data_IF_259381766908
#
_entry.id   IF_259381766908
#
_cell.length_a   1.000
_cell.length_b   1.000
_cell.length_c   1.000
_cell.angle_alpha   90.00
_cell.angle_beta   90.00
_cell.angle_gamma   90.00
#
_symmetry.space_group_name_H-M   'P 1'
#
loop_
_entity.id
_entity.type
_entity.pdbx_description
1 polymer ?
#
# COMPACT_ATOMS: atom_id res chain seq x y z
N UNK A 1 -10.31 8.39 -3.25
CA UNK A 1 -9.34 7.04 -2.11
C UNK A 1 -8.25 7.28 -3.88
N UNK A 2 -6.88 7.26 -2.58
CA UNK A 2 -5.70 7.92 -3.83
C UNK A 2 -4.62 6.72 -2.83
N UNK A 3 -3.65 6.56 -3.47
CA UNK A 3 -2.59 5.99 -2.83
C UNK A 3 -1.47 7.05 -2.69
N UNK A 4 -0.79 7.73 -1.38
CA UNK A 4 -0.30 8.79 -0.84
C UNK A 4 0.94 8.06 -0.83
N UNK A 5 2.17 8.71 -0.90
CA UNK A 5 3.40 8.18 -1.06
C UNK A 5 4.28 8.41 0.09
N UNK A 6 4.74 8.02 1.06
CA UNK A 6 5.39 8.18 2.06
C UNK A 6 6.73 7.30 1.96
N UNK A 7 7.98 8.43 2.22
CA UNK A 7 9.30 7.86 1.99
C UNK A 7 9.83 7.04 0.57
N UNK A 8 8.60 7.24 -0.28
CA UNK A 8 9.17 6.32 -1.55
C UNK A 8 8.52 5.39 -1.63
N UNK A 9 6.99 5.30 -0.63
CA UNK A 9 6.82 3.97 -0.27
C UNK A 9 5.21 4.10 -0.71
N UNK A 10 4.36 3.35 -1.90
CA UNK A 10 3.03 4.16 -1.66
C UNK A 10 2.44 3.34 -0.56
N UNK A 11 1.58 4.06 -0.42
CA UNK A 11 0.77 3.86 1.09
C UNK A 11 -0.42 3.94 0.94
N UNK A 12 -1.86 3.15 2.03
CA UNK A 12 -3.27 4.16 1.83
C UNK A 12 -3.38 4.41 3.21
N UNK A 13 -4.27 5.54 3.55
CA UNK A 13 -4.34 5.73 4.79
C UNK A 13 -5.75 4.86 5.71
N UNK A 14 -5.48 4.69 6.70
CA UNK A 14 -6.57 3.79 7.51
C UNK A 14 -8.12 4.67 7.24
N UNK A 15 -7.91 6.10 6.99
CA UNK A 15 -9.59 6.07 6.67
C UNK A 15 -9.91 6.08 5.75
N UNK A 16 -9.17 5.96 4.56
CA UNK A 16 -9.78 5.47 3.14
C UNK A 16 -10.00 3.92 3.37
N UNK A 17 -8.85 3.07 4.17
CA UNK A 17 -8.68 1.97 4.26
C UNK A 17 -10.38 1.69 5.09
N UNK A 18 -10.62 1.81 6.10
CA UNK A 18 -12.01 2.12 7.02
C UNK A 18 -13.10 2.53 6.27
N UNK A 19 -12.95 3.35 5.10
CA UNK A 19 -14.15 3.22 4.31
C UNK A 19 -14.52 2.54 3.24
N UNK A 20 -13.66 1.79 2.75
CA UNK A 20 -13.32 0.67 1.67
C UNK A 20 -13.84 -0.63 2.54
N UNK A 21 -14.00 -0.63 3.98
CA UNK A 21 -14.05 -2.01 4.39
C UNK A 21 -15.46 -2.26 4.94
N UNK A 22 -16.02 -0.62 4.85
CA UNK A 22 -17.02 -0.67 5.71
C UNK A 22 -16.98 -0.24 7.22
N UNK A 23 -16.40 -0.25 7.76
CA UNK A 23 -15.32 -0.43 9.39
C UNK A 23 -15.73 1.34 9.95
N UNK A 24 -15.98 1.56 10.78
CA UNK A 24 -15.46 2.58 11.82
C UNK A 24 -14.22 3.17 11.75
N UNK A 25 -13.65 4.15 11.60
CA UNK A 25 -12.16 4.29 11.40
C UNK A 25 -11.93 4.01 13.05
N UNK A 26 -12.46 4.54 14.22
CA UNK A 26 -11.89 4.14 15.18
C UNK A 26 -11.53 2.77 15.73
N UNK A 27 -12.61 1.74 15.25
CA UNK A 27 -12.26 0.25 15.81
C UNK A 27 -11.17 0.18 14.54
N UNK A 28 -11.03 0.47 13.02
CA UNK A 28 -9.69 -0.26 12.76
C UNK A 28 -8.58 0.20 12.89
N UNK A 29 -8.40 1.22 13.65
CA UNK A 29 -7.25 1.75 14.46
C UNK A 29 -6.94 0.93 15.64
N UNK A 30 -8.39 0.25 16.02
CA UNK A 30 -7.84 -0.33 17.35
C UNK A 30 -7.52 -1.99 16.96
N UNK A 31 -7.92 -2.18 15.61
CA UNK A 31 -8.03 -3.33 15.26
C UNK A 31 -6.11 -3.58 15.09
N UNK A 32 -5.61 -2.12 14.29
CA UNK A 32 -4.47 -2.41 13.90
C UNK A 32 -3.30 -1.98 15.02
N UNK A 33 -3.81 -1.65 16.06
CA UNK A 33 -2.71 -1.08 17.36
C UNK A 33 -3.16 -2.39 17.79
N UNK A 34 -3.37 -3.54 17.90
CA UNK A 34 -3.59 -4.78 18.02
C UNK A 34 -2.71 -5.59 17.32
N UNK A 35 -2.49 -5.63 16.44
CA UNK A 35 -1.80 -6.06 15.00
C UNK A 35 -0.28 -5.73 15.37
N UNK A 36 -0.03 -4.78 15.63
CA UNK A 36 0.99 -3.78 15.46
C UNK A 36 1.86 -4.62 16.61
N UNK A 37 0.85 -4.75 17.81
CA UNK A 37 1.60 -5.30 19.13
C UNK A 37 2.26 -6.90 19.06
N UNK A 38 1.27 -7.58 18.30
CA UNK A 38 1.12 -8.80 17.98
C UNK A 38 2.31 -9.26 17.41
N UNK A 39 2.47 -8.57 16.22
CA UNK A 39 3.73 -8.48 15.44
C UNK A 39 5.08 -8.24 15.81
N UNK A 40 4.78 -7.18 16.91
CA UNK A 40 6.64 -6.75 17.65
C UNK A 40 6.51 -7.29 18.17
N UNK A 41 5.51 -8.32 18.72
CA UNK A 41 6.46 -9.22 20.09
C UNK A 41 7.30 -10.42 19.23
N UNK A 42 7.20 -10.77 17.98
CA UNK A 42 8.44 -11.28 17.23
C UNK A 42 9.45 -10.78 16.60
N UNK A 43 10.57 -10.79 17.46
CA UNK A 43 11.80 -9.89 16.81
C UNK A 43 12.11 -10.24 15.59
N UNK A 44 11.84 -10.83 14.61
CA UNK A 44 12.29 -11.12 13.58
C UNK A 44 11.37 -10.34 12.74
N UNK A 45 10.28 -9.56 13.01
CA UNK A 45 9.04 -8.97 12.67
C UNK A 45 9.17 -7.39 13.03
N UNK A 46 8.95 -6.51 12.16
CA UNK A 46 8.56 -5.58 12.23
C UNK A 46 7.09 -5.03 11.62
N UNK A 47 6.60 -4.54 12.66
CA UNK A 47 4.96 -3.94 12.28
C UNK A 47 5.18 -2.73 11.27
N UNK A 48 6.56 -1.76 10.85
CA UNK A 48 6.60 -0.92 10.53
C UNK A 48 6.50 -1.21 8.94
N UNK A 49 6.71 -2.43 8.27
CA UNK A 49 6.70 -3.21 6.97
C UNK A 49 4.95 -3.69 6.96
N UNK A 50 4.13 -2.85 7.82
CA UNK A 50 3.13 -2.97 7.53
C UNK A 50 1.71 -2.20 7.63
N UNK A 51 2.04 -1.45 8.56
CA UNK A 51 1.54 -0.45 9.23
C UNK A 51 2.43 0.40 9.93
N UNK A 52 2.46 1.53 9.19
CA UNK A 52 3.30 3.10 10.01
C UNK A 52 2.48 4.15 10.57
N UNK A 53 2.85 4.35 12.07
CA UNK A 53 1.67 5.17 12.59
C UNK A 53 1.77 6.41 12.01
N UNK A 54 0.57 6.91 12.22
CA UNK A 54 0.76 8.42 12.02
C UNK A 54 -0.22 9.19 12.55
N UNK A 55 -0.44 10.47 11.91
CA UNK A 55 -1.90 11.06 12.77
C UNK A 55 -2.34 12.26 11.84
N UNK A 56 -3.59 12.52 11.52
CA UNK A 56 -3.84 13.85 11.12
C UNK A 56 -4.83 14.50 11.83
N UNK A 57 -4.90 16.29 10.82
CA UNK A 57 -5.46 17.38 12.11
C UNK A 57 -6.96 16.88 11.44
N UNK A 58 -7.67 17.54 12.71
CA UNK A 58 -9.03 17.63 12.31
C UNK A 58 -9.92 19.43 11.97
N UNK A 59 -10.62 19.68 11.68
CA UNK A 59 -10.94 20.78 11.63
C UNK A 59 -10.93 21.48 12.74
N UNK A 60 -10.83 21.04 14.06
CA UNK A 60 -10.95 21.65 15.02
C UNK A 60 -9.31 22.09 15.46
N UNK A 61 -8.25 21.41 14.37
CA UNK A 61 -7.15 21.19 15.05
C UNK A 61 -6.54 20.87 15.58
N UNK A 62 -7.19 19.13 16.29
CA UNK A 62 -6.95 18.48 17.58
C UNK A 62 -5.94 17.26 16.28
N UNK A 63 -5.25 16.28 16.62
CA UNK A 63 -4.27 15.68 16.12
C UNK A 63 -5.07 14.07 16.50
N UNK A 64 -5.43 13.71 15.61
CA UNK A 64 -6.06 12.15 16.01
C UNK A 64 -5.21 11.01 15.38
N UNK A 65 -4.93 9.59 15.68
CA UNK A 65 -3.99 8.36 14.88
C UNK A 65 -4.85 7.91 14.12
N UNK A 66 -3.81 7.67 13.17
CA UNK A 66 -4.09 6.89 11.88
C UNK A 66 -2.93 6.21 11.77
N UNK A 67 -2.95 5.90 10.80
CA UNK A 67 -2.09 4.31 10.04
C UNK A 67 -1.96 4.74 8.71
N UNK A 68 -1.10 4.55 8.24
CA UNK A 68 -0.32 4.54 6.66
C UNK A 68 -0.38 3.05 6.57
N UNK A 69 -0.93 2.02 5.57
CA UNK A 69 -0.83 0.79 5.26
C UNK A 69 0.10 0.88 4.15
N UNK A 70 0.90 -0.20 3.75
CA UNK A 70 1.92 -0.70 2.97
C UNK A 70 0.76 -1.54 1.99
N UNK A 71 1.55 -2.09 1.12
CA UNK A 71 0.68 -3.21 0.17
C UNK A 71 0.24 -4.52 1.58
N UNK A 72 1.59 -4.76 2.06
CA UNK A 72 1.48 -5.95 2.52
C UNK A 72 0.22 -5.41 4.18
N UNK A 73 -0.06 -4.29 5.03
CA UNK A 73 -0.59 -4.01 5.17
C UNK A 73 -2.09 -3.98 5.15
N UNK A 74 -2.47 -3.96 3.52
CA UNK A 74 -3.72 -4.36 3.23
C UNK A 74 -4.21 -5.37 3.10
N UNK A 75 -2.54 -6.24 2.96
CA UNK A 75 -2.89 -8.12 2.67
C UNK A 75 -3.19 -8.47 4.16
N UNK A 76 -3.02 -7.82 5.10
CA UNK A 76 -3.05 -8.55 6.48
C UNK A 76 -4.19 -8.27 7.44
N UNK A 77 -4.63 -7.24 6.71
CA UNK A 77 -6.29 -7.00 7.03
C UNK A 77 -7.41 -7.54 6.09
N UNK A 78 -7.23 -7.08 4.76
CA UNK A 78 -7.76 -8.74 4.12
C UNK A 78 -7.66 -9.86 4.43
N UNK A 79 -6.69 -10.20 5.31
CA UNK A 79 -6.76 -11.98 5.48
C UNK A 79 -7.57 -11.82 6.32
N UNK A 80 -8.18 -10.70 7.74
CA UNK A 80 -9.18 -10.87 8.80
C UNK A 80 -10.31 -10.67 7.78
N UNK A 81 -10.65 -10.57 6.78
CA UNK A 81 -11.82 -10.47 6.38
C UNK A 81 -12.27 -11.99 5.68
N UNK A 82 -13.65 -11.77 5.40
CA UNK A 82 -14.18 -13.17 4.83
C UNK A 82 -15.54 -12.44 4.00
N UNK A 83 -15.69 -13.41 2.82
CA UNK A 83 -17.02 -12.94 1.78
C UNK A 83 -16.50 -12.01 1.01
N UNK A 84 -17.56 -11.50 0.67
CA UNK A 84 -17.68 -10.46 -0.46
C UNK A 84 -17.16 -8.81 -0.11
N UNK A 85 -17.09 -8.95 1.15
CA UNK A 85 -16.36 -7.94 1.37
C UNK A 85 -14.81 -7.41 1.35
N UNK A 86 -14.63 -9.10 1.97
CA UNK A 86 -12.97 -9.16 2.29
C UNK A 86 -12.71 -9.24 0.68
N UNK A 87 -13.27 -9.93 -0.61
CA UNK A 87 -13.17 -9.83 -2.12
C UNK A 87 -12.81 -8.44 -2.67
N UNK A 88 -13.71 -7.83 -2.35
CA UNK A 88 -13.76 -6.35 -2.94
C UNK A 88 -12.96 -5.65 -3.07
N UNK A 89 -12.42 -5.67 -1.20
CA UNK A 89 -11.09 -4.94 -0.45
C UNK A 89 -9.69 -5.25 -1.07
N UNK A 90 -9.87 -6.39 -1.56
CA UNK A 90 -8.71 -7.00 -2.03
C UNK A 90 -8.66 -6.50 -3.29
N UNK A 91 -9.51 -6.94 -4.51
CA UNK A 91 -9.61 -6.23 -5.59
C UNK A 91 -9.22 -4.63 -6.17
N UNK A 92 -9.72 -3.90 -5.08
CA UNK A 92 -9.19 -2.69 -4.86
C UNK A 92 -7.95 -2.01 -4.81
N UNK A 93 -7.79 -2.70 -3.65
CA UNK A 93 -6.23 -2.44 -2.92
C UNK A 93 -4.98 -3.16 -4.17
N UNK A 94 -5.66 -4.22 -4.60
CA UNK A 94 -4.66 -4.64 -5.60
C UNK A 94 -4.21 -3.74 -6.52
N UNK A 95 -5.40 -3.31 -7.41
CA UNK A 95 -5.59 -2.64 -8.46
C UNK A 95 -4.98 -1.16 -8.17
N UNK A 96 -5.24 -0.42 -6.87
CA UNK A 96 -4.65 0.72 -6.32
C UNK A 96 -3.37 0.54 -6.54
N UNK A 97 -2.69 -0.23 -6.21
CA UNK A 97 -0.90 -0.83 -5.94
C UNK A 97 -0.42 -0.69 -7.14
N UNK A 98 -1.04 -1.91 -8.28
CA UNK A 98 -0.81 -2.44 -9.32
C UNK A 98 -0.87 -0.87 -10.48
N UNK A 99 -1.85 -0.13 -10.44
CA UNK A 99 -2.03 1.17 -11.55
C UNK A 99 -0.96 2.20 -11.19
N UNK A 100 -0.53 2.00 -9.47
CA UNK A 100 0.37 3.28 -9.91
C UNK A 100 1.97 2.42 -10.26
N UNK A 101 2.19 0.94 -9.41
CA UNK A 101 3.31 0.25 -10.01
C UNK A 101 3.60 0.66 -11.98
N UNK A 102 1.88 0.05 -12.52
CA UNK A 102 2.20 0.33 -14.03
C UNK A 102 2.45 2.12 -14.67
N UNK A 103 2.04 3.16 -13.60
CA UNK A 103 2.04 4.45 -14.05
C UNK A 103 3.82 4.60 -14.08
N UNK A 104 4.18 4.08 -13.23
CA UNK A 104 5.80 4.39 -12.86
C UNK A 104 6.66 3.41 -14.26
N UNK A 105 6.13 2.43 -14.25
CA UNK A 105 6.42 1.36 -15.60
C UNK A 105 6.65 2.22 -16.90
N UNK A 106 5.68 2.57 -16.75
CA UNK A 106 5.37 3.79 -18.33
C UNK A 106 5.66 5.40 -18.33
N UNK A 107 6.35 5.62 -17.16
CA UNK A 107 6.53 6.86 -17.44
C UNK A 107 7.62 7.13 -18.56
N UNK A 108 8.01 7.81 -19.81
CA UNK A 108 8.78 7.93 -20.48
C UNK A 108 10.23 6.84 -20.68
N UNK A 109 10.63 7.43 -19.32
CA UNK A 109 11.98 7.36 -18.78
C UNK A 109 12.27 5.56 -18.75
N UNK A 110 11.12 5.10 -18.02
CA UNK A 110 11.07 3.63 -18.31
C UNK A 110 10.96 3.10 -19.11
N UNK A 111 9.67 3.48 -20.21
CA UNK A 111 9.67 3.26 -21.55
C UNK A 111 10.85 2.97 -22.36
N UNK A 112 11.59 4.12 -22.31
CA UNK A 112 13.15 4.54 -22.95
C UNK A 112 14.09 3.15 -22.33
N UNK A 113 13.99 2.75 -20.74
CA UNK A 113 15.38 2.07 -20.67
C UNK A 113 14.52 0.89 -20.93
N UNK A 114 13.51 0.20 -21.05
CA UNK A 114 12.97 -0.81 -21.10
C UNK A 114 13.17 -1.21 -22.84
N UNK A 115 12.87 0.10 -23.33
CA UNK A 115 12.92 -0.76 -25.37
C UNK A 115 14.83 -0.48 -25.23
N UNK A 116 15.13 0.13 -24.62
CA UNK A 116 17.06 -0.01 -24.94
C UNK A 116 17.22 -1.71 -24.70
N UNK A 117 16.96 -1.97 -23.73
CA UNK A 117 17.47 -3.39 -23.41
C UNK A 117 16.92 -4.31 -24.25
N UNK A 118 15.53 -4.05 -24.50
CA UNK A 118 15.28 -5.26 -25.38
C UNK A 118 15.80 -5.33 -26.62
N UNK A 119 15.86 -3.90 -27.51
CA UNK A 119 16.60 -3.83 -28.45
C UNK A 119 18.04 -3.77 -29.17
N UNK A 120 19.19 -4.28 -27.66
CA UNK A 120 20.26 -4.90 -27.13
C UNK A 120 19.78 -6.22 -27.48
N UNK A 121 18.64 -6.88 -26.68
CA UNK A 121 18.73 -8.37 -26.70
C UNK A 121 18.09 -8.80 -27.80
N UNK A 122 17.27 -7.79 -28.70
CA UNK A 122 16.82 -8.75 -29.98
C UNK A 122 17.88 -8.50 -30.96
N UNK A 123 18.91 -7.51 -31.28
CA UNK A 123 19.65 -7.39 -32.19
C UNK A 123 20.62 -8.37 -32.23
N UNK A 124 21.13 -8.74 -30.80
CA UNK A 124 21.91 -10.20 -30.48
C UNK A 124 23.52 -8.93 -30.24
N UNK A 125 22.98 -7.54 -30.09
CA UNK A 125 23.90 -6.52 -29.55
C UNK A 125 23.98 -7.03 -28.00
N UNK A 126 23.22 -6.94 -28.58
CA UNK A 126 22.79 -6.71 -27.50
C UNK A 126 22.63 -5.71 -27.01
N UNK A 127 23.30 -4.85 -27.96
CA UNK A 127 23.18 -3.89 -28.20
C UNK A 127 23.09 -4.02 -27.29
N UNK A 128 23.26 -3.77 -27.49
CA UNK A 128 22.71 -3.39 -27.75
C UNK A 128 21.69 -3.40 -27.67
N UNK A 129 21.70 -2.90 -28.10
CA UNK A 129 21.20 -2.95 -28.78
C UNK A 129 20.78 -3.08 -28.52
#
# INVERSE_FOLDING_TARGET
MELLNFEGQSVLDSRDVAEMIGKRHGNLVRDIDKYVNDIDQNSKLSSDNFFISSTYQSGTGKNYKCYLLTKQGCEFVANKMTGKKGNQFTAQYVSLFNSMKNTIENSPQAILDKQFLINCIKIGVFLLH
#
